data_IF_373509122191
#
_entry.id   IF_373509122191
#
_cell.length_a   1.000
_cell.length_b   1.000
_cell.length_c   1.000
_cell.angle_alpha   90.00
_cell.angle_beta   90.00
_cell.angle_gamma   90.00
#
_symmetry.space_group_name_H-M   'P 1'
#
loop_
_entity.id
_entity.type
_entity.pdbx_description
1 polymer ?
#
# COMPACT_ATOMS: atom_id res chain seq x y z
N UNK A 1 17.91 -8.67 -2.86
CA UNK A 1 18.81 -8.56 -2.07
C UNK A 1 19.46 -6.74 -2.38
N UNK A 2 18.49 -6.28 -1.28
CA UNK A 2 18.86 -5.11 -0.96
C UNK A 2 20.22 -4.88 -0.48
N UNK A 3 20.94 -3.92 -1.54
CA UNK A 3 22.30 -4.44 -1.47
C UNK A 3 22.92 -4.47 0.24
N UNK A 4 23.55 -5.44 0.30
CA UNK A 4 24.34 -5.89 1.22
C UNK A 4 25.47 -5.14 1.16
N UNK A 5 26.27 -4.04 1.21
CA UNK A 5 27.60 -4.13 1.41
C UNK A 5 28.04 -2.66 2.54
N UNK A 6 27.41 -2.41 3.42
CA UNK A 6 27.42 -1.24 4.23
C UNK A 6 27.20 0.26 3.82
N UNK A 7 26.28 0.32 2.79
CA UNK A 7 25.88 1.83 2.43
C UNK A 7 24.43 1.87 2.46
N UNK A 8 24.01 2.95 2.79
CA UNK A 8 22.71 3.47 2.51
C UNK A 8 22.00 3.11 1.29
N UNK A 9 20.61 2.79 1.50
CA UNK A 9 19.76 2.41 0.65
C UNK A 9 19.62 3.24 -0.91
N UNK A 10 19.77 3.12 -2.29
CA UNK A 10 19.68 3.93 -2.96
C UNK A 10 18.73 5.54 -3.10
N UNK A 11 17.34 4.95 -2.17
CA UNK A 11 16.78 5.81 -1.85
C UNK A 11 16.70 6.74 -0.28
N UNK A 12 17.97 6.87 -0.38
CA UNK A 12 18.23 7.42 1.41
C UNK A 12 17.59 8.87 1.58
N UNK A 13 18.41 9.51 0.50
CA UNK A 13 17.35 10.95 0.64
C UNK A 13 16.42 11.42 0.46
N UNK A 14 15.39 9.84 0.81
CA UNK A 14 13.71 10.05 0.35
C UNK A 14 13.48 9.59 -0.74
N UNK A 15 11.98 9.62 -0.61
CA UNK A 15 11.54 9.58 -2.26
C UNK A 15 9.99 10.61 -2.14
N UNK A 16 9.78 11.31 -3.18
CA UNK A 16 7.95 11.96 -2.87
C UNK A 16 7.20 11.11 -3.10
N UNK A 17 6.22 11.43 -2.77
CA UNK A 17 4.40 11.21 -3.18
C UNK A 17 3.59 11.92 -3.09
N UNK A 18 2.44 11.60 -3.96
CA UNK A 18 0.94 12.19 -3.57
C UNK A 18 0.10 11.45 -4.39
N UNK A 19 -0.95 10.93 -3.66
CA UNK A 19 -1.79 10.29 -4.10
C UNK A 19 -2.59 10.96 -5.37
N UNK A 20 -2.44 11.08 -6.36
CA UNK A 20 -3.63 12.18 -7.38
C UNK A 20 -5.13 11.73 -7.62
N UNK A 21 -5.08 10.69 -7.16
CA UNK A 21 -6.75 9.72 -6.80
C UNK A 21 -6.97 9.42 -8.28
N UNK A 22 -5.68 9.22 -9.17
CA UNK A 22 -5.92 8.58 -10.55
C UNK A 22 -6.74 6.89 -10.54
N UNK A 23 -6.87 6.42 -9.30
CA UNK A 23 -7.30 5.04 -9.18
C UNK A 23 -6.76 3.90 -9.56
N UNK A 24 -5.60 3.71 -10.40
CA UNK A 24 -4.08 3.18 -10.91
C UNK A 24 -3.87 2.11 -10.22
N UNK A 25 -3.71 2.57 -8.70
CA UNK A 25 -3.21 1.46 -7.25
C UNK A 25 -4.44 0.52 -7.33
N UNK A 26 -5.74 0.81 -7.56
CA UNK A 26 -6.96 0.72 -7.10
C UNK A 26 -7.48 -0.33 -8.28
N UNK A 27 -7.15 -0.74 -9.17
CA UNK A 27 -7.89 -0.82 -10.76
C UNK A 27 -6.85 -1.95 -11.05
N UNK A 28 -7.17 -2.65 -12.32
CA UNK A 28 -6.51 -3.97 -12.69
C UNK A 28 -6.66 -5.12 -12.70
N UNK A 29 -6.98 -5.34 -11.83
CA UNK A 29 -6.86 -7.19 -11.63
C UNK A 29 -5.83 -7.88 -11.76
N UNK A 30 -6.00 -9.28 -11.47
CA UNK A 30 -6.51 -9.65 -9.56
C UNK A 30 -4.95 -9.48 -8.81
N UNK A 31 -5.56 -8.60 -7.67
CA UNK A 31 -5.09 -7.86 -6.81
C UNK A 31 -5.30 -8.29 -5.06
N UNK A 32 -4.59 -8.64 -4.49
CA UNK A 32 -4.70 -9.01 -3.15
C UNK A 32 -5.16 -7.62 -2.03
N UNK A 33 -5.98 -7.14 -1.71
CA UNK A 33 -5.66 -6.14 -0.61
C UNK A 33 -6.20 -6.55 0.70
N UNK A 34 -4.69 -7.04 1.21
CA UNK A 34 -4.70 -7.96 2.57
C UNK A 34 -5.53 -7.17 3.33
N UNK A 35 -6.37 -7.51 4.19
CA UNK A 35 -6.26 -6.52 5.55
C UNK A 35 -6.32 -7.73 6.68
N UNK A 36 -5.56 -6.90 8.01
CA UNK A 36 -5.81 -7.87 9.28
C UNK A 36 -7.51 -7.21 10.53
N UNK A 37 -7.72 -7.87 11.25
CA UNK A 37 -8.64 -8.14 12.11
C UNK A 37 -9.20 -6.07 12.14
N UNK A 38 -7.94 -5.71 13.01
CA UNK A 38 -7.78 -4.30 13.29
C UNK A 38 -8.56 -3.71 12.01
N UNK A 39 -7.64 -3.70 10.77
CA UNK A 39 -8.03 -3.03 9.84
C UNK A 39 -10.03 -3.41 9.86
N UNK A 40 -9.82 -4.91 9.51
CA UNK A 40 -11.36 -4.62 9.30
C UNK A 40 -12.66 -3.79 9.88
N UNK A 41 -11.98 -3.64 11.57
CA UNK A 41 -12.78 -2.78 12.75
C UNK A 41 -12.64 -1.62 12.28
N UNK A 42 -11.66 -1.23 12.01
CA UNK A 42 -11.20 0.56 11.35
C UNK A 42 -12.51 0.64 10.12
N UNK A 43 -12.11 0.01 9.08
CA UNK A 43 -13.23 0.30 8.07
C UNK A 43 -14.38 0.29 8.02
N UNK A 44 -14.89 -0.84 9.07
CA UNK A 44 -16.53 -1.47 9.32
C UNK A 44 -17.00 -0.31 10.30
N UNK A 45 -15.94 0.59 10.95
CA UNK A 45 -15.94 1.90 12.23
C UNK A 45 -16.10 2.77 10.78
N UNK A 46 -15.38 3.10 9.73
CA UNK A 46 -15.46 4.46 8.97
C UNK A 46 -16.40 4.46 7.96
N UNK A 47 -17.28 2.64 7.82
CA UNK A 47 -18.51 2.98 6.69
C UNK A 47 -19.82 2.72 8.09
N UNK A 48 -19.66 3.03 9.49
CA UNK A 48 -20.72 3.36 10.08
C UNK A 48 -21.50 1.88 10.04
N UNK A 49 -20.92 0.38 10.43
CA UNK A 49 -21.73 -0.63 10.11
C UNK A 49 -20.72 -1.44 11.02
N UNK A 50 -21.60 -2.75 11.56
CA UNK A 50 -21.12 -4.10 12.18
C UNK A 50 -19.68 -4.42 11.21
N UNK A 51 -18.57 -5.40 12.30
CA UNK A 51 -17.84 -6.14 11.56
C UNK A 51 -18.14 -6.90 10.78
N UNK A 52 -19.53 -8.05 11.04
CA UNK A 52 -20.07 -8.44 10.71
C UNK A 52 -21.20 -8.63 8.60
N UNK A 53 -21.48 -7.28 9.08
CA UNK A 53 -21.66 -6.83 7.92
C UNK A 53 -20.75 -6.27 7.19
N UNK A 54 -19.67 -5.68 7.28
CA UNK A 54 -18.28 -5.31 6.77
C UNK A 54 -17.45 -6.68 6.03
N UNK A 55 -17.81 -7.40 6.75
CA UNK A 55 -16.55 -8.92 5.88
C UNK A 55 -17.87 -9.81 5.59
N UNK A 56 -19.23 -9.96 5.61
CA UNK A 56 -19.94 -10.09 4.58
C UNK A 56 -20.10 -9.46 3.50
N UNK A 57 -19.95 -8.20 3.15
CA UNK A 57 -20.48 -7.42 2.19
C UNK A 57 -18.69 -7.38 1.36
N UNK A 58 -17.64 -6.89 1.97
CA UNK A 58 -16.33 -6.39 1.76
C UNK A 58 -15.30 -7.52 1.76
N UNK A 59 -15.22 -8.76 1.94
CA UNK A 59 -14.55 -9.47 2.54
C UNK A 59 -14.56 -10.88 1.65
N UNK A 60 -13.73 -11.54 1.02
CA UNK A 60 -13.43 -12.65 0.88
C UNK A 60 -12.21 -13.46 1.48
N UNK A 61 -12.16 -14.40 1.81
CA UNK A 61 -11.23 -15.22 2.47
C UNK A 61 -10.37 -16.36 1.57
N UNK A 62 -9.22 -15.96 0.88
CA UNK A 62 -8.34 -16.60 0.24
C UNK A 62 -6.87 -17.58 1.55
N UNK A 63 -6.95 -19.01 1.21
CA UNK A 63 -6.42 -19.36 2.74
C UNK A 63 -7.11 -19.35 3.97
N UNK A 64 -5.61 -18.59 4.81
CA UNK A 64 -6.25 -18.05 5.86
C UNK A 64 -6.31 -16.91 6.37
N UNK A 65 -6.66 -15.95 5.55
CA UNK A 65 -6.21 -14.59 5.06
C UNK A 65 -7.40 -14.02 4.84
N UNK A 66 -7.97 -13.15 4.68
CA UNK A 66 -9.05 -12.27 4.42
C UNK A 66 -8.22 -10.37 3.14
N UNK A 67 -9.01 -10.71 1.79
CA UNK A 67 -8.54 -9.60 1.57
C UNK A 67 -9.84 -9.01 0.95
N UNK A 68 -10.06 -7.28 0.77
CA UNK A 68 -11.28 -6.83 0.57
C UNK A 68 -11.45 -7.64 -1.27
N UNK A 69 -12.72 -7.45 -1.24
CA UNK A 69 -13.36 -7.71 -2.92
C UNK A 69 -13.37 -6.68 -3.45
N UNK A 70 -13.50 -7.17 -4.79
CA UNK A 70 -12.92 -6.84 -6.11
C UNK A 70 -14.47 -6.83 -7.35
N UNK A 71 -14.68 -5.92 -8.09
CA UNK A 71 -15.64 -5.50 -8.98
C UNK A 71 -15.33 -6.20 -10.17
N UNK A 72 -16.61 -7.04 -10.86
CA UNK A 72 -16.14 -7.93 -12.10
C UNK A 72 -15.40 -7.34 -13.30
N UNK A 73 -14.48 -6.53 -13.18
CA UNK A 73 -13.70 -5.38 -14.03
C UNK A 73 -12.36 -5.53 -13.38
N UNK A 74 -11.90 -6.22 -12.46
CA UNK A 74 -11.31 -6.30 -11.49
C UNK A 74 -11.06 -4.72 -10.36
N UNK A 75 -11.84 -3.38 -10.26
CA UNK A 75 -11.59 -2.50 -9.72
C UNK A 75 -11.33 -3.27 -8.18
N UNK A 76 -11.22 -2.34 -6.76
CA UNK A 76 -11.60 -2.85 -5.55
C UNK A 76 -12.86 -2.55 -5.51
N UNK A 77 -13.71 -2.56 -4.60
CA UNK A 77 -14.74 -2.21 -3.92
C UNK A 77 -15.45 -0.93 -3.79
N UNK A 78 -14.02 -0.35 -2.89
CA UNK A 78 -14.01 0.82 -2.52
C UNK A 78 -13.64 1.90 -3.72
N UNK A 79 -13.02 1.49 -5.19
CA UNK A 79 -13.09 2.55 -6.22
C UNK A 79 -14.42 2.55 -6.76
N UNK A 80 -14.45 4.45 -6.46
CA UNK A 80 -15.19 5.11 -6.73
C UNK A 80 -15.89 5.04 -8.38
N UNK A 81 -17.06 4.70 -9.17
CA UNK A 81 -16.70 3.80 -10.88
C UNK A 81 -16.25 5.63 -11.08
N UNK A 82 -16.95 6.29 -11.07
CA UNK A 82 -16.49 7.95 -11.58
C UNK A 82 -15.33 8.51 -11.61
N UNK A 83 -15.26 9.11 -10.46
CA UNK A 83 -14.39 9.44 -10.04
C UNK A 83 -13.22 9.10 -9.67
N UNK A 84 -13.09 8.02 -9.69
CA UNK A 84 -11.87 7.28 -9.51
C UNK A 84 -11.10 7.20 -8.22
N UNK A 85 -11.80 7.95 -7.50
CA UNK A 85 -11.22 7.98 -6.17
C UNK A 85 -11.84 6.94 -4.80
N UNK A 86 -10.78 6.76 -4.29
CA UNK A 86 -11.07 5.65 -3.19
C UNK A 86 -11.97 6.37 -2.05
N UNK A 87 -13.24 5.62 -2.01
CA UNK A 87 -14.05 5.97 -1.01
C UNK A 87 -13.98 5.77 0.04
N UNK A 88 -12.69 4.83 1.05
CA UNK A 88 -12.46 5.03 2.37
C UNK A 88 -11.53 5.29 2.36
N UNK A 89 -10.63 6.81 1.90
CA UNK A 89 -9.58 7.05 1.58
C UNK A 89 -8.29 7.11 3.13
N UNK A 90 -9.41 7.75 4.34
CA UNK A 90 -8.87 8.09 5.26
C UNK A 90 -8.43 6.49 5.99
N UNK A 91 -9.43 5.38 5.70
CA UNK A 91 -9.62 4.39 6.46
C UNK A 91 -8.73 3.42 5.59
N UNK A 92 -7.47 3.11 4.72
CA UNK A 92 -6.99 2.89 3.83
C UNK A 92 -6.42 1.71 4.26
N UNK A 93 -6.62 0.31 4.31
CA UNK A 93 -5.38 -0.77 4.64
C UNK A 93 -3.89 -0.21 4.59
N UNK A 94 -3.01 -0.63 5.38
CA UNK A 94 -1.50 -0.40 5.38
C UNK A 94 -0.94 -0.23 3.71
N UNK A 95 -1.81 -1.84 3.48
CA UNK A 95 -1.26 -1.85 2.39
C UNK A 95 -1.62 -0.98 1.44
N UNK A 96 -2.71 -0.36 1.27
CA UNK A 96 -3.19 0.67 0.72
C UNK A 96 -2.41 1.95 0.74
N UNK A 97 -2.08 2.81 2.29
CA UNK A 97 -0.99 3.38 2.57
C UNK A 97 0.38 3.38 2.27
N UNK A 98 1.49 1.81 1.96
CA UNK A 98 2.11 1.91 1.62
C UNK A 98 2.90 1.79 -0.05
N UNK A 99 1.73 1.78 -0.52
CA UNK A 99 1.85 2.47 -2.28
C UNK A 99 2.16 3.99 -2.67
N UNK A 100 3.61 4.21 -3.06
CA UNK A 100 4.11 3.29 -4.18
C UNK A 100 5.51 2.33 -3.10
N UNK A 101 5.58 2.55 -2.22
CA UNK A 101 7.09 2.57 -1.70
C UNK A 101 6.77 0.54 -1.29
N UNK A 102 6.41 -0.06 -2.00
CA UNK A 102 6.49 -1.44 -1.80
C UNK A 102 7.87 -1.54 -2.18
N UNK A 103 8.34 -3.07 -1.63
CA UNK A 103 9.74 -3.36 -1.51
C UNK A 103 9.81 -3.92 -3.11
N UNK A 104 9.15 -4.04 -4.19
CA UNK A 104 9.57 -4.52 -5.88
C UNK A 104 9.72 -3.18 -6.24
N UNK A 105 8.85 -2.05 -5.76
CA UNK A 105 8.90 -0.58 -6.56
C UNK A 105 10.45 -0.13 -5.97
N UNK A 106 11.06 -0.38 -4.98
CA UNK A 106 12.29 -0.12 -3.96
C UNK A 106 13.19 -0.77 -4.14
N UNK A 107 13.43 -2.24 -5.46
CA UNK A 107 14.63 -3.46 -5.62
C UNK A 107 16.06 -2.01 -5.98
N UNK A 108 15.37 -1.00 -7.22
CA UNK A 108 16.22 -0.58 -7.58
C UNK A 108 16.03 1.05 -8.07
N UNK A 109 16.53 2.16 -8.71
CA UNK A 109 16.07 3.03 -9.20
C UNK A 109 15.07 2.65 -10.53
N UNK A 110 15.80 1.97 -11.23
CA UNK A 110 14.82 1.74 -12.51
C UNK A 110 13.19 1.04 -12.12
N UNK A 111 13.23 0.17 -11.24
CA UNK A 111 12.07 -0.07 -10.82
C UNK A 111 11.00 1.10 -10.28
N UNK A 112 12.11 2.17 -9.67
CA UNK A 112 11.14 3.04 -8.91
C UNK A 112 10.46 4.23 -10.37
N UNK A 113 11.40 4.33 -11.21
CA UNK A 113 11.01 5.13 -12.76
C UNK A 113 9.94 4.45 -13.22
N UNK A 114 10.19 3.09 -13.54
CA UNK A 114 8.72 2.35 -13.57
C UNK A 114 7.71 3.00 -13.10
N UNK A 115 7.40 2.91 -12.03
CA UNK A 115 6.27 3.19 -11.11
C UNK A 115 5.99 4.50 -11.05
N UNK A 116 6.84 5.41 -11.15
CA UNK A 116 6.67 7.13 -11.73
C UNK A 116 5.97 6.88 -13.16
N UNK A 117 6.44 6.21 -14.31
CA UNK A 117 5.64 6.35 -15.77
C UNK A 117 4.06 5.61 -15.36
N UNK A 118 4.03 4.97 -14.10
CA UNK A 118 2.53 3.92 -13.92
C UNK A 118 1.61 4.82 -12.97
N UNK A 119 2.11 5.47 -12.09
CA UNK A 119 1.55 6.35 -11.17
C UNK A 119 1.76 8.11 -11.07
N UNK A 120 1.07 8.41 -11.73
CA UNK A 120 1.36 10.24 -11.84
C UNK A 120 1.76 11.07 -10.41
N UNK A 121 1.53 10.37 -9.03
CA UNK A 121 1.56 10.60 -7.91
C UNK A 121 3.46 10.25 -7.65
N UNK A 122 3.75 9.26 -8.06
CA UNK A 122 5.05 9.01 -7.74
C UNK A 122 6.74 10.05 -7.95
N UNK A 123 6.89 10.36 -7.36
CA UNK A 123 7.84 11.26 -7.43
C UNK A 123 7.51 13.12 -7.09
N UNK A 124 6.15 12.61 -6.84
CA UNK A 124 5.08 14.31 -6.85
C UNK A 124 5.41 14.53 -5.22
N UNK A 125 4.89 15.54 -4.66
CA UNK A 125 4.36 16.23 -3.87
C UNK A 125 4.87 15.75 -2.68
N UNK A 126 4.90 15.41 -1.02
CA UNK A 126 5.60 15.22 -0.44
C UNK A 126 6.65 14.30 -0.31
N UNK A 127 7.98 15.17 0.68
CA UNK A 127 9.13 14.10 0.32
C UNK A 127 9.22 12.52 1.88
N UNK A 128 9.06 11.50 1.83
CA UNK A 128 9.00 10.77 2.27
C UNK A 128 10.47 10.28 3.26
N UNK A 129 10.57 10.38 4.35
CA UNK A 129 12.17 10.28 4.68
C UNK A 129 12.54 8.63 4.46
N UNK A 130 13.69 8.61 4.72
CA UNK A 130 14.32 6.98 4.51
C UNK A 130 13.44 5.93 6.39
N UNK A 131 13.53 6.52 7.24
CA UNK A 131 13.03 6.22 8.23
C UNK A 131 11.42 5.80 7.81
N UNK A 132 10.41 7.11 7.76
CA UNK A 132 9.07 6.72 7.32
C UNK A 132 8.74 5.39 5.84
N UNK A 133 9.73 5.41 4.99
CA UNK A 133 9.57 4.87 3.87
C UNK A 133 9.96 2.97 4.61
N UNK A 134 11.09 3.28 5.47
CA UNK A 134 11.47 1.76 6.18
C UNK A 134 10.75 1.45 6.90
N UNK A 135 9.86 2.44 8.13
CA UNK A 135 8.56 1.58 8.58
C UNK A 135 7.36 1.38 7.91
N UNK A 136 7.34 1.77 6.69
CA UNK A 136 6.33 1.17 5.91
C UNK A 136 6.48 -0.99 5.32
N UNK A 137 7.91 -0.62 4.71
CA UNK A 137 7.96 -1.93 4.71
C UNK A 137 8.44 -3.03 5.74
N UNK A 138 8.54 -2.43 6.77
CA UNK A 138 8.64 -3.59 8.05
C UNK A 138 6.92 -4.23 8.58
N UNK A 139 6.07 -3.32 7.96
CA UNK A 139 4.63 -4.12 7.68
C UNK A 139 4.41 -5.30 6.72
N UNK A 140 5.23 -5.40 6.14
CA UNK A 140 5.12 -6.49 4.64
C UNK A 140 5.55 -7.85 5.06
N UNK A 141 6.20 -7.75 6.39
CA UNK A 141 6.88 -8.92 7.06
C UNK A 141 7.84 -9.69 6.67
N UNK A 142 8.82 -8.49 6.52
CA UNK A 142 10.54 -8.52 5.29
C UNK A 142 11.32 -8.26 6.87
N UNK A 143 11.45 -8.48 7.83
CA UNK A 143 11.93 -8.50 9.26
C UNK A 143 13.43 -9.10 8.94
N UNK A 144 13.96 -9.45 8.23
CA UNK A 144 15.17 -10.13 7.90
C UNK A 144 16.50 -9.14 6.94
N UNK A 145 15.92 -8.58 6.47
CA UNK A 145 16.57 -7.86 5.35
C UNK A 145 17.20 -6.47 5.24
N UNK A 146 16.05 -6.06 6.39
CA UNK A 146 16.52 -4.39 6.42
C UNK A 146 16.39 -4.00 7.93
N UNK A 147 17.67 -4.19 8.38
CA UNK A 147 17.81 -3.70 10.18
C UNK A 147 18.00 -2.13 10.06
N UNK A 148 17.32 -1.72 10.84
CA UNK A 148 18.27 -0.45 10.82
C UNK A 148 19.39 -0.39 12.24
N UNK A 149 20.67 0.21 12.16
CA UNK A 149 21.05 0.63 12.98
C UNK A 149 20.69 0.52 14.44
N UNK A 150 20.94 0.07 15.45
CA UNK A 150 20.88 0.03 16.82
C UNK A 150 21.40 1.14 16.97
N UNK A 151 20.83 2.16 17.91
CA UNK A 151 21.34 3.11 18.12
C UNK A 151 22.19 2.41 19.58
N UNK A 152 23.27 2.76 19.68
CA UNK A 152 24.09 2.45 21.30
C UNK A 152 24.92 4.03 21.73
#
# INVERSE_FOLDING_TARGET
MIGQQGGLPWFHEGLRFQCTGCGRCCSGGPGFVWVSAEEIHCLAQHLNMSVEQFQACYLRTVGDRWSLVERPNGDCVFLHPQTRRCLVYPARPKQCRSWPFWLTNLRSPADWEYVCRICPGSGQGRLFSLDQILSMLWWSGLEKDVRPPTEG
#
